data_IF_758960387466
#
_entry.id   IF_758960387466
#
_cell.length_a   1.000
_cell.length_b   1.000
_cell.length_c   1.000
_cell.angle_alpha   90.00
_cell.angle_beta   90.00
_cell.angle_gamma   90.00
#
_symmetry.space_group_name_H-M   'P 1'
#
loop_
_entity.id
_entity.type
_entity.pdbx_description
1 polymer ?
#
# COMPACT_ATOMS: atom_id res chain seq x y z
N UNK A 1 17.34 -3.47 2.54
CA UNK A 1 16.55 -4.95 2.22
C UNK A 1 16.65 -6.07 3.37
N UNK A 2 18.14 -5.76 4.21
CA UNK A 2 18.63 -7.25 5.05
C UNK A 2 17.37 -6.88 6.18
N UNK A 3 16.35 -6.05 6.77
CA UNK A 3 15.90 -6.12 7.78
C UNK A 3 14.54 -6.55 7.30
N UNK A 4 14.12 -6.13 6.31
CA UNK A 4 12.61 -7.34 6.07
C UNK A 4 12.76 -8.42 5.31
N UNK A 5 14.38 -8.47 4.76
CA UNK A 5 14.31 -10.49 4.78
C UNK A 5 15.04 -11.01 5.52
N UNK A 6 15.22 -10.50 6.57
CA UNK A 6 15.40 -11.09 7.92
C UNK A 6 14.58 -11.42 9.26
N UNK A 7 13.32 -10.72 8.16
CA UNK A 7 11.72 -10.80 9.21
C UNK A 7 11.96 -9.39 10.33
N UNK A 8 13.04 -8.94 10.26
CA UNK A 8 13.40 -7.95 11.74
C UNK A 8 12.10 -6.55 11.49
N UNK A 9 11.61 -6.65 10.02
CA UNK A 9 11.07 -5.44 10.13
C UNK A 9 10.14 -5.95 8.98
N UNK A 10 8.61 -6.22 9.83
CA UNK A 10 7.02 -6.48 8.94
C UNK A 10 6.77 -4.89 8.13
N UNK A 11 7.22 -5.54 6.98
CA UNK A 11 6.77 -3.94 5.81
C UNK A 11 5.25 -4.84 5.14
N UNK A 12 4.38 -5.95 5.43
CA UNK A 12 3.33 -6.43 5.00
C UNK A 12 2.21 -4.82 5.57
N UNK A 13 2.85 -4.95 7.06
CA UNK A 13 1.37 -4.06 7.64
C UNK A 13 1.37 -3.09 7.03
N UNK A 14 1.91 -2.33 6.36
CA UNK A 14 2.25 -0.73 5.79
C UNK A 14 1.41 -1.08 4.71
N UNK A 15 1.02 -2.41 4.06
CA UNK A 15 0.10 -2.10 2.86
C UNK A 15 -1.41 -2.34 3.56
N UNK A 16 -1.85 -1.44 3.30
CA UNK A 16 -3.19 -1.09 3.83
C UNK A 16 -4.84 -1.48 3.00
N UNK A 17 -4.37 -0.86 1.27
CA UNK A 17 -5.12 -1.53 0.49
C UNK A 17 -4.35 -1.75 -0.97
N UNK A 18 -4.80 -2.53 -1.57
CA UNK A 18 -4.50 -3.25 -2.91
C UNK A 18 -5.43 -2.97 -4.06
N UNK A 19 -4.86 -2.01 -5.19
CA UNK A 19 -5.69 -1.78 -6.14
C UNK A 19 -5.51 -3.08 -7.07
N UNK A 20 -6.13 -3.11 -8.36
CA UNK A 20 -5.74 -3.66 -9.91
C UNK A 20 -5.36 -2.37 -10.33
N UNK A 21 -4.59 -2.67 -11.58
CA UNK A 21 -3.65 -1.54 -12.16
C UNK A 21 -4.78 -0.63 -13.31
N UNK A 22 -5.68 -1.26 -13.49
CA UNK A 22 -7.26 -0.35 -14.12
C UNK A 22 -7.47 0.08 -13.23
N UNK A 23 -7.82 0.49 -11.64
CA UNK A 23 -8.09 1.32 -10.83
C UNK A 23 -6.94 2.32 -9.64
N UNK A 24 -5.98 2.65 -11.05
CA UNK A 24 -4.87 3.41 -10.61
C UNK A 24 -5.27 4.90 -10.15
N UNK A 25 -6.19 5.65 -10.93
CA UNK A 25 -7.13 6.61 -10.33
C UNK A 25 -7.61 6.53 -8.96
N UNK A 26 -8.05 5.50 -8.56
CA UNK A 26 -9.26 5.50 -7.03
C UNK A 26 -7.83 4.67 -6.08
N UNK A 27 -6.81 4.58 -6.18
CA UNK A 27 -5.38 4.66 -5.46
C UNK A 27 -5.29 6.16 -5.03
N UNK A 28 -5.02 7.06 -6.15
CA UNK A 28 -4.35 8.24 -5.75
C UNK A 28 -5.71 8.99 -4.98
N UNK A 29 -6.87 8.76 -5.26
CA UNK A 29 -8.22 9.77 -4.70
C UNK A 29 -7.97 9.14 -3.04
N UNK A 30 -7.79 7.69 -2.91
CA UNK A 30 -7.82 7.74 -1.37
C UNK A 30 -6.88 7.98 -1.00
N UNK A 31 -5.38 8.25 -1.53
CA UNK A 31 -4.27 9.24 -1.29
C UNK A 31 -4.37 10.32 -0.41
N UNK A 32 -5.31 11.24 -1.57
CA UNK A 32 -5.55 12.50 -1.59
C UNK A 32 -6.14 13.20 -0.30
N UNK A 33 -7.25 12.29 0.02
CA UNK A 33 -8.37 12.60 1.08
C UNK A 33 -7.54 11.49 2.22
N UNK A 34 -6.68 10.92 2.36
CA UNK A 34 -6.29 10.16 3.58
C UNK A 34 -7.30 9.52 4.19
N UNK A 35 -8.49 8.84 3.13
CA UNK A 35 -9.41 8.22 3.88
C UNK A 35 -9.42 6.76 4.30
N UNK A 36 -10.34 6.32 4.91
CA UNK A 36 -10.48 4.61 5.06
C UNK A 36 -9.15 4.26 5.73
N UNK A 37 -8.37 5.21 6.64
CA UNK A 37 -7.12 4.83 7.08
C UNK A 37 -6.15 4.11 6.75
N UNK A 38 -5.97 4.97 5.22
CA UNK A 38 -4.56 4.72 4.72
C UNK A 38 -3.53 4.92 4.79
N UNK A 39 -2.26 4.10 4.93
CA UNK A 39 -1.26 4.49 4.90
C UNK A 39 0.08 4.02 3.84
N UNK A 40 -0.16 2.76 3.09
CA UNK A 40 0.09 2.94 2.13
C UNK A 40 -0.57 1.94 0.99
N UNK A 41 -1.50 2.45 -0.28
CA UNK A 41 -2.03 1.42 -1.09
C UNK A 41 -1.06 0.98 -1.81
N UNK A 42 -0.58 -0.20 -2.45
CA UNK A 42 -0.48 -0.83 -3.54
C UNK A 42 -1.13 -1.35 -4.30
N UNK A 43 -0.46 -0.69 -6.05
CA UNK A 43 -1.56 -0.91 -7.37
C UNK A 43 -0.42 -2.73 -7.76
N UNK A 44 -1.43 -3.43 -8.00
CA UNK A 44 -0.83 -4.95 -8.53
C UNK A 44 -1.17 -5.37 -10.04
N UNK A 45 -0.81 -5.79 -10.84
CA UNK A 45 -1.29 -6.23 -11.83
C UNK A 45 -2.32 -7.55 -11.51
#
# INVERSE_FOLDING_TARGET
>A
IGLAQSGKANLSALVTHRFPLEDLAGAFRLLEDYSDGVIKPVVTL
#
